data_IF_145713219352
#
_entry.id   IF_145713219352
#
_cell.length_a   1.000
_cell.length_b   1.000
_cell.length_c   1.000
_cell.angle_alpha   90.00
_cell.angle_beta   90.00
_cell.angle_gamma   90.00
#
_symmetry.space_group_name_H-M   'P 1'
#
loop_
_entity.id
_entity.type
_entity.pdbx_description
1 polymer ?
#
# COMPACT_ATOMS: atom_id res chain seq x y z
N UNK A 1 -31.16 -36.67 -14.82
CA UNK A 1 -30.05 -36.03 -13.39
C UNK A 1 -28.43 -35.90 -14.03
N UNK A 2 -28.36 -35.29 -14.15
CA UNK A 2 -26.66 -35.11 -14.58
C UNK A 2 -25.43 -35.64 -13.40
N UNK A 3 -24.58 -37.05 -13.52
CA UNK A 3 -24.28 -37.00 -12.33
C UNK A 3 -22.92 -35.99 -12.88
N UNK A 4 -22.18 -35.15 -11.57
CA UNK A 4 -21.37 -34.58 -11.91
C UNK A 4 -19.94 -35.45 -11.57
N UNK A 5 -18.91 -34.17 -11.64
CA UNK A 5 -17.74 -35.18 -11.51
C UNK A 5 -17.38 -35.55 -10.08
N UNK A 6 -16.82 -36.80 -10.04
CA UNK A 6 -17.22 -37.78 -8.44
C UNK A 6 -18.32 -38.06 -7.99
N UNK A 7 -19.49 -38.06 -8.78
CA UNK A 7 -20.80 -39.02 -8.51
C UNK A 7 -21.52 -38.38 -7.73
N UNK A 8 -21.31 -37.03 -7.68
CA UNK A 8 -22.14 -36.28 -7.24
C UNK A 8 -23.36 -35.17 -7.91
N UNK A 9 -24.46 -34.37 -7.92
CA UNK A 9 -25.36 -33.82 -8.54
C UNK A 9 -25.04 -32.16 -7.80
N UNK A 10 -24.99 -31.38 -8.60
CA UNK A 10 -25.00 -30.09 -8.36
C UNK A 10 -26.11 -29.81 -7.43
N UNK A 11 -27.32 -30.21 -7.44
CA UNK A 11 -28.19 -30.02 -5.96
C UNK A 11 -27.76 -30.97 -4.55
N UNK A 12 -26.73 -31.68 -4.86
CA UNK A 12 -26.48 -31.90 -3.67
C UNK A 12 -25.00 -31.69 -2.97
N UNK A 13 -24.31 -30.96 -3.96
CA UNK A 13 -23.09 -30.22 -3.76
C UNK A 13 -23.73 -28.60 -3.41
N UNK A 14 -24.73 -28.06 -3.50
CA UNK A 14 -25.00 -26.51 -3.30
C UNK A 14 -25.33 -27.24 -1.51
N UNK A 15 -26.31 -27.54 -1.75
CA UNK A 15 -26.91 -28.40 -0.40
C UNK A 15 -26.08 -28.23 0.63
N UNK A 16 -24.56 -28.79 0.77
CA UNK A 16 -23.28 -28.79 1.63
C UNK A 16 -22.51 -27.36 1.59
N UNK A 17 -23.14 -26.14 0.70
CA UNK A 17 -22.69 -24.54 0.91
C UNK A 17 -22.56 -24.60 2.14
N UNK A 18 -21.86 -23.85 3.02
CA UNK A 18 -21.88 -23.44 4.21
C UNK A 18 -21.60 -21.65 4.18
N UNK A 19 -21.87 -21.31 5.02
CA UNK A 19 -20.64 -19.67 4.72
C UNK A 19 -19.91 -19.38 5.55
N UNK A 20 -18.82 -20.03 4.40
CA UNK A 20 -17.81 -20.58 4.58
C UNK A 20 -16.33 -18.87 5.56
N UNK A 21 -17.46 -17.91 5.01
CA UNK A 21 -16.62 -16.48 6.00
C UNK A 21 -17.25 -16.20 7.08
N UNK A 22 -17.99 -16.93 8.11
CA UNK A 22 -18.52 -17.01 9.24
C UNK A 22 -17.60 -16.69 10.04
N UNK A 23 -17.33 -15.86 11.23
CA UNK A 23 -16.44 -15.85 11.66
C UNK A 23 -15.06 -15.01 11.06
N UNK A 24 -14.87 -14.77 10.03
CA UNK A 24 -13.93 -14.31 9.38
C UNK A 24 -13.89 -12.36 9.88
N UNK A 25 -12.69 -12.22 10.66
CA UNK A 25 -12.69 -10.59 11.02
C UNK A 25 -12.02 -10.39 10.38
N UNK A 26 -12.00 -8.77 9.23
CA UNK A 26 -11.10 -8.38 8.40
C UNK A 26 -9.86 -7.52 9.26
N UNK A 27 -8.17 -7.52 8.63
CA UNK A 27 -6.90 -6.98 9.52
C UNK A 27 -7.92 -5.44 10.38
N UNK A 28 -7.42 -5.46 11.78
CA UNK A 28 -7.83 -4.69 12.08
C UNK A 28 -6.97 -3.24 11.91
N UNK A 29 -7.46 -1.71 12.46
CA UNK A 29 -6.81 -0.64 12.27
C UNK A 29 -5.03 -1.00 12.59
N UNK A 30 -5.55 -1.85 14.08
CA UNK A 30 -4.34 -1.73 15.08
C UNK A 30 -3.30 -2.76 14.73
N UNK A 31 -3.28 -3.66 13.61
CA UNK A 31 -2.38 -4.44 13.06
C UNK A 31 -1.88 -3.56 11.69
N UNK A 32 -2.49 -2.69 10.98
CA UNK A 32 -1.90 -1.77 10.13
C UNK A 32 -1.01 -0.54 10.51
N UNK A 33 -1.22 -0.31 11.94
CA UNK A 33 -0.37 1.03 12.89
C UNK A 33 0.28 0.00 12.81
N UNK A 34 0.37 -1.13 13.27
CA UNK A 34 2.10 -2.05 14.17
C UNK A 34 2.43 -2.55 12.83
N UNK A 35 2.10 -2.68 11.24
CA UNK A 35 3.15 -2.94 10.01
C UNK A 35 3.95 -1.73 10.11
N UNK A 36 2.69 -0.39 10.12
CA UNK A 36 3.58 0.57 9.29
C UNK A 36 4.73 1.03 10.81
N UNK A 37 4.52 1.06 11.88
CA UNK A 37 5.56 0.82 13.16
C UNK A 37 6.85 0.68 12.73
N UNK A 38 7.06 -0.94 12.37
CA UNK A 38 7.92 -1.94 11.76
C UNK A 38 8.71 -1.45 10.79
N UNK A 39 7.67 -0.80 9.68
CA UNK A 39 8.72 -0.44 8.45
C UNK A 39 9.01 1.06 8.66
N UNK A 40 8.44 1.64 9.84
CA UNK A 40 9.35 3.08 10.25
C UNK A 40 10.60 2.64 10.96
N UNK A 41 10.72 1.70 11.58
CA UNK A 41 11.95 1.17 12.88
C UNK A 41 12.72 0.69 11.31
N UNK A 42 12.16 -0.24 10.38
CA UNK A 42 13.38 -0.18 9.48
C UNK A 42 14.14 0.73 8.89
N UNK A 43 13.30 1.58 7.92
CA UNK A 43 13.59 3.07 7.37
C UNK A 43 14.93 3.23 8.44
N UNK A 44 14.46 3.18 9.58
CA UNK A 44 15.67 4.23 10.70
C UNK A 44 16.68 3.58 10.68
N UNK A 45 17.02 2.34 11.49
CA UNK A 45 18.14 1.06 11.16
C UNK A 45 19.15 1.27 9.63
N UNK A 46 17.95 1.75 8.72
CA UNK A 46 18.64 1.70 7.00
C UNK A 46 18.94 2.70 6.96
N UNK A 47 18.86 4.23 7.60
CA UNK A 47 19.31 5.64 6.97
C UNK A 47 18.41 6.15 6.17
N UNK A 48 16.97 5.35 6.08
CA UNK A 48 16.01 5.92 4.97
C UNK A 48 15.10 6.64 5.78
N UNK A 49 14.85 7.92 4.85
CA UNK A 49 13.65 9.36 5.51
C UNK A 49 12.14 8.43 5.03
N UNK A 50 12.09 8.08 4.18
CA UNK A 50 10.45 7.16 3.55
C UNK A 50 10.42 6.28 2.93
N UNK A 51 9.45 5.70 2.83
CA UNK A 51 9.52 4.47 2.02
C UNK A 51 7.89 4.90 1.11
N UNK A 52 8.26 5.26 -0.39
CA UNK A 52 6.94 5.49 -1.18
C UNK A 52 6.40 3.90 -1.77
N UNK A 53 5.32 4.06 -1.32
CA UNK A 53 4.38 2.94 -2.02
C UNK A 53 3.57 3.06 -3.15
N UNK A 54 3.60 2.69 -4.20
CA UNK A 54 2.60 2.72 -4.77
C UNK A 54 1.72 2.10 -5.26
N UNK A 55 0.26 2.04 -6.39
CA UNK A 55 -0.64 1.15 -6.42
C UNK A 55 -0.25 -0.25 -6.60
N UNK A 56 -0.78 -1.38 -5.36
CA UNK A 56 0.31 -2.68 -5.24
C UNK A 56 -0.12 -3.24 -3.94
N UNK A 57 0.43 -4.41 -3.95
CA UNK A 57 0.13 -5.05 -3.09
C UNK A 57 1.05 -4.69 -1.39
N UNK A 58 2.10 -3.65 -1.77
CA UNK A 58 2.33 -3.11 -0.52
C UNK A 58 1.05 -2.35 -0.10
N UNK A 59 1.03 -1.34 -0.79
CA UNK A 59 -0.05 -0.28 -0.20
C UNK A 59 -0.76 -1.29 0.30
N UNK A 60 -1.76 -1.80 -0.34
CA UNK A 60 -2.68 -2.74 0.58
C UNK A 60 -2.11 -3.33 1.69
N UNK A 61 -1.07 -4.18 2.06
CA UNK A 61 -0.59 -4.72 3.34
C UNK A 61 -0.55 -3.45 4.62
N UNK A 62 0.24 -2.28 3.87
CA UNK A 62 0.34 -1.54 4.80
C UNK A 62 -1.15 -0.27 5.57
N UNK A 63 -1.83 -0.24 4.60
CA UNK A 63 -2.72 0.37 4.44
C UNK A 63 -4.49 0.15 4.38
N UNK A 64 -4.74 -1.02 3.83
CA UNK A 64 -5.59 -1.28 3.96
C UNK A 64 -6.25 -1.08 2.19
N UNK A 65 -5.69 -0.13 1.72
CA UNK A 65 -5.80 0.62 0.34
C UNK A 65 -5.83 -0.82 -0.63
N UNK A 66 -7.41 -0.97 -1.52
CA UNK A 66 -7.30 -1.94 -2.70
C UNK A 66 -7.50 -1.12 -3.58
N UNK A 67 -6.27 -0.84 -4.43
CA UNK A 67 -6.58 -0.18 -5.64
C UNK A 67 -6.35 -1.04 -6.62
N UNK A 68 -6.55 -0.61 -7.88
CA UNK A 68 -6.07 -1.39 -9.03
C UNK A 68 -5.52 -0.29 -9.76
N UNK A 69 -3.78 -0.70 -10.04
CA UNK A 69 -2.92 0.03 -11.11
C UNK A 69 -3.61 1.02 -12.16
N UNK A 70 -3.57 1.82 -12.58
CA UNK A 70 -3.79 2.92 -13.56
C UNK A 70 -2.49 3.19 -14.00
N UNK A 71 -2.45 4.59 -14.87
CA UNK A 71 -1.48 5.52 -15.77
C UNK A 71 -2.08 6.68 -14.86
N UNK A 72 -2.82 6.90 -13.81
CA UNK A 72 -2.56 7.64 -12.46
C UNK A 72 -2.11 7.72 -11.38
N UNK A 73 -0.72 8.12 -10.82
CA UNK A 73 -0.14 7.99 -9.35
C UNK A 73 -1.41 7.66 -8.34
N UNK A 74 -1.51 6.81 -7.70
CA UNK A 74 -1.97 6.50 -6.35
C UNK A 74 -1.26 6.16 -5.34
N UNK A 75 -0.96 6.56 -4.39
CA UNK A 75 -0.06 5.79 -3.24
C UNK A 75 -0.02 6.29 -1.93
N UNK A 76 0.82 5.88 -1.47
CA UNK A 76 1.29 6.11 0.20
C UNK A 76 2.90 6.87 0.28
N UNK A 77 2.69 7.65 1.38
CA UNK A 77 4.49 7.88 2.02
C UNK A 77 4.24 7.48 3.57
N UNK A 78 5.22 6.54 3.92
CA UNK A 78 5.86 6.15 5.39
C UNK A 78 6.68 6.86 5.60
N UNK A 79 6.90 8.14 6.07
CA UNK A 79 7.95 8.75 6.71
C UNK A 79 8.71 7.33 7.99
N UNK A 80 9.86 8.03 7.92
CA UNK A 80 10.45 6.98 9.07
C UNK A 80 10.27 7.92 10.41
N UNK A 81 9.71 8.59 10.87
CA UNK A 81 8.82 9.42 11.56
C UNK A 81 7.68 9.97 11.20
N UNK A 82 6.78 9.86 12.25
CA UNK A 82 5.21 10.50 11.71
C UNK A 82 3.80 9.91 11.53
N UNK A 83 3.10 10.73 10.62
CA UNK A 83 2.18 10.05 9.98
C UNK A 83 2.01 9.52 8.83
N UNK A 84 1.12 8.52 8.06
CA UNK A 84 0.78 8.25 6.32
C UNK A 84 0.58 9.31 6.14
N UNK A 85 1.02 9.75 4.97
CA UNK A 85 0.49 10.61 3.79
C UNK A 85 0.11 10.12 2.39
N UNK A 86 -1.11 10.02 2.42
CA UNK A 86 -2.17 9.03 1.00
C UNK A 86 -1.60 10.56 0.23
N UNK A 87 -1.48 9.87 -1.24
CA UNK A 87 -1.51 10.35 -2.30
C UNK A 87 -2.45 10.25 -3.79
N UNK A 88 -3.39 10.97 -4.41
CA UNK A 88 -4.43 10.84 -5.04
C UNK A 88 -4.40 11.80 -6.05
N UNK A 89 -5.01 10.99 -6.85
CA UNK A 89 -6.06 12.72 -7.96
C UNK A 89 -6.70 13.21 -7.64
N UNK A 90 -7.30 14.46 -7.56
CA UNK A 90 -7.86 14.71 -7.37
C UNK A 90 -9.41 15.18 -7.04
N UNK A 91 -9.73 14.49 -8.41
CA UNK A 91 -10.82 14.00 -8.51
C UNK A 91 -11.57 12.57 -8.03
N UNK A 92 -10.21 11.57 -7.51
CA UNK A 92 -10.82 10.75 -6.81
C UNK A 92 -10.25 10.54 -5.30
N UNK A 93 -10.34 11.76 -4.82
CA UNK A 93 -9.48 12.00 -3.48
C UNK A 93 -10.76 11.12 -2.49
N UNK A 94 -12.31 11.02 -2.97
CA UNK A 94 -13.57 10.59 -2.28
C UNK A 94 -13.58 9.05 -1.75
N UNK A 95 -12.82 8.56 -3.02
CA UNK A 95 -12.58 7.14 -3.30
C UNK A 95 -11.67 6.95 -2.45
N UNK A 96 -10.45 7.38 -2.23
CA UNK A 96 -9.42 7.42 -1.67
C UNK A 96 -9.77 7.11 0.02
N UNK A 97 -10.45 8.33 0.58
CA UNK A 97 -10.74 8.59 1.82
C UNK A 97 -12.10 7.40 2.48
N UNK A 98 -12.59 7.06 0.89
CA UNK A 98 -13.79 5.74 1.41
C UNK A 98 -12.76 4.80 2.01
N UNK A 99 -11.79 4.23 1.03
CA UNK A 99 -11.05 2.91 1.29
C UNK A 99 -9.93 3.40 2.61
N UNK A 100 -9.52 4.40 3.16
CA UNK A 100 -9.03 4.71 4.25
C UNK A 100 -9.01 3.72 5.14
N UNK A 101 -7.97 3.18 6.05
CA UNK A 101 -8.71 2.63 7.46
C UNK A 101 -8.13 3.13 8.52
N UNK A 102 -7.01 4.20 8.12
CA UNK A 102 -6.67 5.25 9.69
C UNK A 102 -6.16 6.62 8.72
N UNK A 103 -5.59 7.61 9.23
CA UNK A 103 -5.74 8.62 8.87
C UNK A 103 -6.00 9.75 8.21
N UNK A 104 -5.49 11.03 7.65
CA UNK A 104 -6.39 11.85 7.25
C UNK A 104 -6.03 12.83 6.50
N UNK A 105 -4.43 12.57 6.55
CA UNK A 105 -3.70 13.67 5.46
C UNK A 105 -3.24 12.98 3.65
N UNK A 106 -4.27 13.49 3.02
CA UNK A 106 -4.19 13.37 1.94
C UNK A 106 -3.68 14.06 0.98
N UNK A 107 -3.14 13.79 -0.13
CA UNK A 107 -2.32 15.25 -0.80
C UNK A 107 -2.86 14.69 -2.12
N UNK A 108 -3.15 15.41 -2.58
CA UNK A 108 -4.01 15.58 -4.16
C UNK A 108 -3.54 16.44 -5.42
N UNK A 109 -3.36 15.64 -6.84
CA UNK A 109 -3.01 16.43 -7.71
C UNK A 109 -4.25 16.71 -8.90
N UNK A 110 -3.46 17.37 -9.49
CA UNK A 110 -4.37 17.98 -10.77
C UNK A 110 -4.04 16.72 -11.83
N UNK A 111 -4.61 16.81 -13.29
CA UNK A 111 -4.19 16.12 -14.14
C UNK A 111 -3.68 17.21 -15.38
N UNK A 112 -3.31 18.42 -15.05
CA UNK A 112 -2.51 18.65 -15.28
C UNK A 112 -1.14 19.33 -14.74
N UNK A 113 -0.76 18.82 -13.29
CA UNK A 113 0.29 18.65 -12.37
C UNK A 113 1.20 17.44 -12.98
N UNK A 114 2.13 17.38 -12.33
CA UNK A 114 3.33 16.62 -12.51
C UNK A 114 3.27 15.45 -10.98
N UNK A 115 2.59 14.53 -10.89
CA UNK A 115 2.20 13.57 -9.88
C UNK A 115 3.30 13.07 -8.84
N UNK A 116 4.36 12.93 -9.85
CA UNK A 116 5.98 12.43 -9.25
C UNK A 116 6.17 13.97 -8.19
N UNK A 117 6.05 15.47 -8.86
CA UNK A 117 6.76 16.37 -8.49
C UNK A 117 6.10 16.56 -6.67
N UNK A 118 4.43 15.97 -6.65
CA UNK A 118 3.87 15.86 -5.69
C UNK A 118 4.47 15.04 -4.31
N UNK A 119 5.01 13.55 -4.59
CA UNK A 119 5.49 12.86 -4.13
C UNK A 119 6.75 13.36 -3.63
N UNK A 120 7.70 14.22 -4.32
CA UNK A 120 8.61 15.06 -3.78
C UNK A 120 8.60 15.93 -2.73
N UNK A 121 7.46 16.64 -3.26
CA UNK A 121 7.23 18.15 -2.37
C UNK A 121 6.66 17.51 -0.62
N UNK A 122 5.85 16.38 -1.25
CA UNK A 122 5.33 15.93 0.47
C UNK A 122 6.39 15.54 1.25
N UNK A 123 7.68 15.08 0.51
CA UNK A 123 8.74 14.24 1.31
C UNK A 123 9.72 15.42 1.79
N UNK A 124 9.27 16.51 1.43
CA UNK A 124 10.08 17.63 1.57
C UNK A 124 9.32 18.40 2.69
N UNK A 125 8.05 18.29 2.60
CA UNK A 125 7.24 19.30 3.75
C UNK A 125 7.07 18.21 5.35
N UNK A 126 7.23 17.22 4.49
CA UNK A 126 7.44 15.98 5.96
C UNK A 126 9.18 16.23 7.33
N UNK A 127 9.84 17.57 6.82
CA UNK A 127 11.00 17.85 7.25
C UNK A 127 12.14 16.84 6.45
N UNK A 128 12.15 16.11 4.70
CA UNK A 128 13.23 15.48 4.81
C UNK A 128 14.05 16.19 3.26
N UNK A 129 15.06 17.25 3.28
CA UNK A 129 15.28 18.05 2.04
C UNK A 129 16.52 17.37 0.70
N UNK A 130 16.77 16.44 1.82
CA UNK A 130 17.89 15.58 0.93
C UNK A 130 18.07 13.94 1.38
N UNK A 131 18.54 13.01 1.15
CA UNK A 131 19.16 11.79 1.22
C UNK A 131 18.22 10.53 1.24
N UNK A 132 18.48 9.17 1.38
CA UNK A 132 17.75 8.18 0.83
C UNK A 132 16.10 7.81 1.06
N UNK A 133 15.84 7.46 -0.14
CA UNK A 133 14.46 7.43 -0.27
C UNK A 133 13.95 5.99 -0.51
N UNK A 134 13.11 4.91 0.35
CA UNK A 134 12.75 3.54 -0.07
C UNK A 134 11.53 3.75 -1.60
N UNK A 135 11.37 2.84 -2.22
CA UNK A 135 10.67 2.70 -3.25
C UNK A 135 10.12 1.24 -3.15
N UNK A 136 8.24 1.47 -3.93
CA UNK A 136 7.96 0.31 -3.81
C UNK A 136 8.64 -0.50 -5.04
N UNK A 137 8.63 -2.05 -4.66
CA UNK A 137 9.62 -2.45 -5.70
C UNK A 137 8.50 -2.98 -7.05
N UNK A 138 7.18 -2.61 -7.08
CA UNK A 138 6.06 -2.80 -7.70
C UNK A 138 6.10 -1.91 -7.90
N UNK A 139 6.28 -0.50 -8.05
CA UNK A 139 6.35 0.70 -8.43
C UNK A 139 6.39 0.68 -10.32
N UNK A 140 5.77 1.01 -10.91
CA UNK A 140 6.20 1.15 -12.07
C UNK A 140 7.21 2.03 -12.76
N UNK A 141 7.82 1.55 -13.99
CA UNK A 141 9.22 2.04 -14.38
C UNK A 141 8.96 3.95 -14.20
N UNK A 142 8.20 4.44 -14.85
CA UNK A 142 7.45 5.70 -15.22
C UNK A 142 7.27 6.64 -14.10
N UNK A 143 7.27 5.81 -12.95
CA UNK A 143 6.86 6.28 -11.65
C UNK A 143 8.26 6.59 -11.18
N UNK A 144 9.21 5.60 -10.95
CA UNK A 144 10.47 5.85 -10.86
C UNK A 144 11.20 6.54 -11.67
N UNK A 145 11.32 6.55 -12.24
CA UNK A 145 11.85 7.39 -13.28
C UNK A 145 11.28 9.20 -13.53
N UNK A 146 9.87 9.19 -13.32
CA UNK A 146 9.34 10.89 -12.51
C UNK A 146 10.44 11.25 -11.38
N UNK A 147 10.25 10.29 -10.67
CA UNK A 147 10.40 10.69 -9.00
C UNK A 147 12.06 11.02 -9.21
N UNK A 148 13.14 10.10 -9.98
CA UNK A 148 14.43 10.33 -10.02
C UNK A 148 14.17 11.47 -10.48
N UNK A 149 13.94 12.29 -11.74
CA UNK A 149 13.64 13.83 -12.42
C UNK A 149 13.30 14.92 -11.56
N UNK A 150 11.92 14.55 -10.81
CA UNK A 150 11.78 15.38 -9.87
C UNK A 150 12.37 15.73 -8.16
N UNK A 151 13.17 14.51 -8.17
CA UNK A 151 13.87 14.84 -6.63
C UNK A 151 15.82 14.61 -6.40
N UNK A 152 15.87 14.97 -7.58
CA UNK A 152 17.33 15.26 -7.80
C UNK A 152 18.54 15.53 -6.73
N UNK A 153 17.84 15.42 -5.46
CA UNK A 153 18.44 15.86 -3.84
C UNK A 153 18.27 14.37 -3.38
N UNK A 154 17.69 13.53 -3.86
CA UNK A 154 16.95 12.17 -2.95
C UNK A 154 17.82 11.26 -4.12
N UNK A 155 18.28 10.36 -2.82
CA UNK A 155 18.58 9.00 -3.47
C UNK A 155 17.50 7.78 -3.70
N UNK A 156 17.22 7.78 -4.88
CA UNK A 156 16.13 6.66 -4.68
C UNK A 156 16.28 5.28 -4.66
N UNK A 157 16.19 4.22 -3.86
CA UNK A 157 16.63 2.69 -3.55
C UNK A 157 15.63 2.01 -3.64
N UNK A 158 15.76 0.72 -3.76
CA UNK A 158 14.32 -0.71 -3.62
C UNK A 158 14.25 -0.64 -2.18
N UNK A 159 12.82 -0.21 -1.87
CA UNK A 159 12.13 -0.55 -0.51
C UNK A 159 12.00 -1.82 -0.40
N UNK A 160 12.59 -3.04 -1.44
CA UNK A 160 11.96 -4.77 -1.15
C UNK A 160 12.71 -5.48 0.04
N UNK A 161 13.96 -4.48 0.72
CA UNK A 161 14.16 -5.40 1.70
C UNK A 161 13.22 -4.88 2.76
N UNK A 162 12.54 -4.08 3.17
CA UNK A 162 11.82 -2.97 3.93
C UNK A 162 9.99 -4.27 3.77
N UNK A 163 9.53 -4.07 2.76
CA UNK A 163 8.07 -4.80 2.29
C UNK A 163 8.35 -6.04 2.51
N UNK A 164 9.60 -7.21 2.30
CA UNK A 164 9.99 -8.40 2.10
C UNK A 164 9.97 -8.55 3.76
N UNK A 165 11.02 -8.07 4.55
CA UNK A 165 11.13 -8.02 6.25
C UNK A 165 9.59 -7.78 6.45
N UNK A 166 8.40 -7.22 6.15
CA UNK A 166 7.50 -7.18 6.90
C UNK A 166 6.69 -8.05 6.59
N UNK A 167 6.27 -8.39 5.73
CA UNK A 167 5.28 -9.67 4.96
C UNK A 167 5.86 -10.81 4.94
N UNK A 168 7.09 -11.02 4.50
CA UNK A 168 7.26 -12.69 5.37
C UNK A 168 6.99 -13.54 6.13
N UNK A 169 7.14 -13.06 7.36
CA UNK A 169 6.46 -14.03 8.44
C UNK A 169 4.62 -12.94 8.15
N UNK A 170 3.76 -14.41 8.27
CA UNK A 170 2.05 -13.84 8.39
C UNK A 170 1.93 -13.86 10.27
N UNK A 171 0.57 -12.92 10.42
CA UNK A 171 0.67 -12.96 11.44
C UNK A 171 -0.64 -13.96 12.04
N UNK A 172 -1.32 -13.90 13.34
CA UNK A 172 -2.22 -14.69 13.24
C UNK A 172 -3.65 -14.30 12.31
N UNK A 173 -4.01 -13.03 12.36
CA UNK A 173 -4.83 -12.14 11.79
C UNK A 173 -4.99 -12.99 9.96
N UNK A 174 -3.46 -12.63 9.64
CA UNK A 174 -3.21 -12.81 7.85
C UNK A 174 -3.37 -14.43 8.16
N UNK A 175 -3.35 -15.06 8.80
CA UNK A 175 -3.68 -17.02 8.83
C UNK A 175 -4.69 -17.24 8.92
N UNK A 176 -5.66 -16.29 9.57
CA UNK A 176 -7.14 -16.91 9.88
C UNK A 176 -7.77 -16.57 8.91
N UNK A 177 -7.10 -15.44 7.67
CA UNK A 177 -7.95 -15.39 6.45
C UNK A 177 -7.65 -15.85 5.33
N UNK A 178 -6.50 -16.66 5.08
CA UNK A 178 -5.97 -17.56 4.33
C UNK A 178 -6.48 -18.81 4.32
#
# INVERSE_FOLDING_TARGET
>A
MSIGVGGSSFEAELAKLEAMAAGVAPIAVGEFKARIAKAQRLLREQGLQALYLDTSTNLHYFTGIELKLTERLHGAIIPAEGEVVYLSPAFEEPKTREYMQFGDDVRCWEEHEDPTALVVETIRSLGYESGSVALDPEAPFYTVDGLRKAGNRFDFTSGGAITAACRQLKSAAEIALA
#
